data_IF_344040960356
#
_entry.id   IF_344040960356
#
_cell.length_a   1.000
_cell.length_b   1.000
_cell.length_c   1.000
_cell.angle_alpha   90.00
_cell.angle_beta   90.00
_cell.angle_gamma   90.00
#
_symmetry.space_group_name_H-M   'P 1'
#
loop_
_entity.id
_entity.type
_entity.pdbx_description
1 polymer ?
#
# COMPACT_ATOMS: atom_id res chain seq x y z
N UNK A 1 7.31 -11.68 -7.36
CA UNK A 1 8.10 -11.51 -5.60
C UNK A 1 7.12 -11.92 -4.46
N UNK A 2 7.81 -13.10 -4.23
CA UNK A 2 7.07 -13.30 -3.09
C UNK A 2 7.44 -12.69 -1.92
N UNK A 3 6.42 -12.12 -1.10
CA UNK A 3 7.10 -11.56 0.37
C UNK A 3 7.62 -12.68 1.27
N UNK A 4 9.14 -12.30 0.90
CA UNK A 4 10.07 -13.32 1.98
C UNK A 4 8.90 -12.51 3.24
N UNK A 5 8.38 -13.55 4.16
CA UNK A 5 7.44 -13.40 5.64
C UNK A 5 8.20 -13.16 6.42
N UNK A 6 8.08 -11.85 7.20
CA UNK A 6 8.90 -10.92 8.31
C UNK A 6 10.02 -11.44 8.72
N UNK A 7 11.13 -11.28 7.98
CA UNK A 7 12.43 -11.90 8.71
C UNK A 7 12.56 -10.90 9.91
N UNK A 8 12.50 -11.83 10.54
CA UNK A 8 12.77 -11.79 12.16
C UNK A 8 14.22 -11.25 12.04
N UNK A 9 14.85 -10.46 11.93
CA UNK A 9 16.29 -9.43 11.44
C UNK A 9 17.05 -10.17 12.78
N UNK A 10 17.84 -11.42 12.26
CA UNK A 10 18.45 -12.16 12.54
C UNK A 10 19.84 -11.45 12.65
N UNK A 11 20.25 -10.75 13.88
CA UNK A 11 21.29 -10.82 14.65
C UNK A 11 23.01 -9.98 13.31
N UNK A 12 23.59 -8.70 14.17
CA UNK A 12 24.51 -8.35 13.58
C UNK A 12 24.82 -7.17 12.61
N UNK A 13 24.39 -7.15 11.27
CA UNK A 13 25.11 -6.44 10.81
C UNK A 13 23.69 -4.90 10.06
N UNK A 14 22.53 -5.26 10.33
CA UNK A 14 21.72 -4.54 9.83
C UNK A 14 21.44 -3.37 11.18
N UNK A 15 21.93 -3.42 12.31
CA UNK A 15 21.56 -2.74 13.59
C UNK A 15 21.78 -1.11 13.10
N UNK A 16 23.09 -0.88 12.26
CA UNK A 16 23.35 0.83 12.38
C UNK A 16 22.39 1.05 10.72
N UNK A 17 21.97 0.70 10.22
CA UNK A 17 21.16 1.04 8.90
C UNK A 17 19.61 1.60 9.32
N UNK A 18 19.31 0.49 10.29
CA UNK A 18 17.97 0.69 10.65
C UNK A 18 18.06 2.06 12.22
N UNK A 19 19.14 2.43 12.56
CA UNK A 19 19.28 3.35 13.46
C UNK A 19 19.65 5.18 12.23
N UNK A 20 20.47 4.58 11.61
CA UNK A 20 19.93 6.02 10.10
C UNK A 20 18.99 5.72 9.43
N UNK A 21 18.15 5.01 9.87
CA UNK A 21 17.17 5.18 8.94
C UNK A 21 16.15 5.91 9.63
N UNK A 22 16.03 6.02 11.06
CA UNK A 22 15.56 6.65 11.71
C UNK A 22 15.73 8.27 12.11
N UNK A 23 16.92 8.44 11.72
CA UNK A 23 17.37 10.14 11.92
C UNK A 23 16.83 10.56 10.72
N UNK A 24 16.44 9.91 9.68
CA UNK A 24 16.52 10.09 8.29
C UNK A 24 14.91 10.41 8.20
N UNK A 25 14.27 9.18 8.60
CA UNK A 25 12.36 9.55 8.92
C UNK A 25 12.23 11.00 9.67
N UNK A 26 12.61 11.38 10.38
CA UNK A 26 12.29 12.28 11.27
C UNK A 26 12.47 14.04 9.82
N UNK A 27 13.16 13.98 8.82
CA UNK A 27 13.04 14.74 7.87
C UNK A 27 11.83 14.81 6.92
N UNK A 28 11.32 15.94 6.37
CA UNK A 28 10.42 16.07 5.81
C UNK A 28 10.94 15.99 4.57
N UNK A 29 12.08 15.78 3.74
CA UNK A 29 12.33 15.55 2.44
C UNK A 29 12.10 14.05 2.22
N UNK A 30 11.83 13.13 3.61
CA UNK A 30 11.92 11.86 3.33
C UNK A 30 10.13 11.23 3.29
N UNK A 31 9.52 12.10 3.05
CA UNK A 31 8.27 12.43 2.67
C UNK A 31 7.59 11.90 1.54
N UNK A 32 6.56 10.78 1.31
CA UNK A 32 6.24 10.23 0.30
C UNK A 32 5.50 11.39 -0.60
N UNK A 33 5.66 11.93 -2.20
CA UNK A 33 5.27 12.65 -2.59
C UNK A 33 3.44 12.37 -2.86
N UNK A 34 2.92 11.83 -2.77
CA UNK A 34 1.77 10.98 -2.15
C UNK A 34 1.17 10.09 -1.62
N UNK A 35 1.61 10.45 -0.21
CA UNK A 35 1.17 9.68 0.81
C UNK A 35 1.93 10.73 2.55
N UNK A 36 1.39 11.66 2.77
CA UNK A 36 1.97 12.31 4.10
C UNK A 36 2.27 11.76 5.42
N UNK A 37 1.90 10.26 5.10
CA UNK A 37 1.66 9.31 6.25
C UNK A 37 3.21 8.59 5.75
N UNK A 38 3.71 8.47 4.99
CA UNK A 38 4.99 7.55 4.80
C UNK A 38 6.57 8.09 4.70
N UNK A 39 7.13 7.72 5.04
CA UNK A 39 8.57 8.30 4.94
C UNK A 39 9.36 7.20 4.73
N UNK A 40 10.45 7.49 3.74
CA UNK A 40 11.97 6.46 3.13
C UNK A 40 13.06 6.69 3.37
N UNK A 41 14.09 5.68 3.48
CA UNK A 41 15.05 6.19 3.15
C UNK A 41 14.92 4.15 2.48
N UNK A 42 16.56 4.88 1.40
CA UNK A 42 16.95 3.37 0.54
C UNK A 42 18.63 3.78 0.60
N UNK A 43 19.03 2.23 0.20
CA UNK A 43 20.36 2.00 0.23
C UNK A 43 20.26 0.66 -0.82
N UNK A 44 21.46 0.65 -1.51
CA UNK A 44 21.71 -0.36 -2.56
C UNK A 44 22.71 -1.28 -2.27
N UNK A 45 22.85 -2.72 -2.09
CA UNK A 45 24.13 -3.28 -2.22
C UNK A 45 23.97 -4.58 -2.63
N UNK A 46 25.39 -5.17 -2.92
CA UNK A 46 25.36 -6.46 -3.30
C UNK A 46 25.36 -7.25 -2.40
N UNK A 47 24.10 -8.24 -2.12
CA UNK A 47 23.66 -9.55 -1.26
C UNK A 47 24.04 -10.80 -1.87
N UNK A 48 25.48 -11.43 -1.16
CA UNK A 48 24.95 -12.78 -1.54
C UNK A 48 23.95 -13.93 -1.10
N UNK A 49 23.76 -14.85 -2.03
CA UNK A 49 22.20 -15.30 -2.12
C UNK A 49 22.41 -16.34 -1.07
N UNK A 50 23.42 -16.73 -1.37
CA UNK A 50 24.37 -18.50 -1.58
C UNK A 50 24.35 -19.22 -2.45
N UNK A 51 24.65 -20.25 -2.28
CA UNK A 51 25.31 -20.94 -3.14
C UNK A 51 24.24 -21.58 -4.70
N UNK A 52 24.79 -20.83 -5.93
CA UNK A 52 24.52 -21.48 -6.69
C UNK A 52 23.23 -23.03 -6.66
N UNK A 53 23.96 -24.22 -6.04
CA UNK A 53 23.41 -25.51 -5.98
C UNK A 53 22.92 -25.56 -4.12
N UNK A 54 22.28 -26.32 -4.07
CA UNK A 54 21.82 -26.15 -2.58
C UNK A 54 23.09 -27.56 -1.99
N UNK A 55 22.81 -28.74 -2.96
CA UNK A 55 23.47 -29.53 -2.56
C UNK A 55 25.25 -28.97 -2.75
N UNK A 56 25.89 -28.16 -3.07
CA UNK A 56 27.53 -27.54 -2.70
C UNK A 56 27.66 -26.33 -2.11
N UNK A 57 27.66 -26.50 -0.90
CA UNK A 57 27.68 -25.45 0.11
C UNK A 57 29.18 -24.52 -0.04
N UNK A 58 30.16 -25.06 -0.64
CA UNK A 58 31.30 -24.48 -1.24
C UNK A 58 31.40 -23.73 -2.23
N UNK A 59 30.25 -24.22 -3.90
CA UNK A 59 30.29 -23.74 -4.81
C UNK A 59 29.98 -22.01 -4.71
N UNK A 60 30.29 -22.29 -5.90
CA UNK A 60 29.79 -20.44 -6.91
C UNK A 60 28.47 -19.72 -5.54
N UNK A 61 28.60 -18.58 -5.53
CA UNK A 61 28.20 -18.04 -4.40
C UNK A 61 27.23 -16.81 -5.49
N UNK A 62 26.19 -16.81 -5.71
CA UNK A 62 25.09 -15.84 -6.32
C UNK A 62 25.30 -14.61 -5.58
N UNK A 63 25.37 -13.72 -5.89
CA UNK A 63 25.31 -12.55 -5.46
C UNK A 63 24.38 -11.64 -6.87
N UNK A 64 23.40 -10.94 -6.17
CA UNK A 64 22.81 -9.75 -6.42
C UNK A 64 22.66 -8.48 -5.75
N UNK A 65 22.56 -7.12 -6.99
CA UNK A 65 22.21 -6.01 -6.50
C UNK A 65 20.67 -6.07 -5.41
N UNK A 66 20.58 -5.88 -4.28
CA UNK A 66 19.09 -5.81 -4.18
C UNK A 66 19.22 -4.65 -3.58
N UNK A 67 18.48 -3.58 -4.13
CA UNK A 67 17.39 -2.11 -3.36
C UNK A 67 16.80 -2.00 -1.90
N UNK A 68 17.38 -2.24 -0.85
CA UNK A 68 16.71 -2.14 0.73
C UNK A 68 16.01 -0.81 0.75
N UNK A 69 14.08 -0.90 0.74
CA UNK A 69 13.59 0.73 1.03
C UNK A 69 13.19 0.48 2.30
N UNK A 70 13.59 0.85 3.25
CA UNK A 70 13.01 1.59 4.67
C UNK A 70 11.89 2.46 4.43
N UNK A 71 10.65 1.81 4.99
CA UNK A 71 9.50 2.81 5.09
C UNK A 71 9.21 2.89 6.68
N UNK A 72 8.82 4.16 6.46
CA UNK A 72 7.80 4.42 8.56
C UNK A 72 6.92 5.22 7.90
N UNK A 73 5.47 4.32 8.53
CA UNK A 73 3.72 4.85 8.80
C UNK A 73 3.62 5.57 9.63
N UNK A 74 3.40 6.95 10.04
CA UNK A 74 3.04 7.32 10.56
C UNK A 74 1.20 6.81 11.70
N UNK A 75 0.48 6.68 10.81
CA UNK A 75 -0.90 5.85 10.98
C UNK A 75 -0.55 4.51 11.67
N UNK A 76 0.22 3.65 11.04
CA UNK A 76 0.53 2.36 11.56
C UNK A 76 1.67 2.71 13.22
N UNK A 77 2.34 3.83 13.25
CA UNK A 77 3.14 4.12 14.28
C UNK A 77 2.40 4.33 15.65
N UNK A 78 1.28 4.85 15.19
CA UNK A 78 0.47 5.57 16.25
C UNK A 78 -0.20 4.59 16.77
N UNK A 79 -0.63 3.24 16.04
CA UNK A 79 -1.70 2.21 16.71
C UNK A 79 -0.76 1.46 17.30
N UNK A 80 0.37 1.14 17.33
CA UNK A 80 1.38 0.12 17.51
C UNK A 80 1.69 1.06 18.60
N UNK A 81 2.00 2.02 18.93
CA UNK A 81 1.85 3.04 20.32
C UNK A 81 1.04 2.90 21.40
N UNK A 82 0.00 3.19 20.72
CA UNK A 82 -1.17 2.94 21.92
C UNK A 82 -1.43 1.52 22.41
N UNK A 83 -1.28 0.69 21.20
CA UNK A 83 -1.56 -0.87 22.17
C UNK A 83 0.01 -0.94 22.45
N UNK A 84 1.01 -0.66 22.40
CA UNK A 84 1.98 -0.56 23.31
C UNK A 84 1.85 -0.13 24.63
N UNK A 85 1.36 1.01 24.82
CA UNK A 85 1.19 1.68 26.10
C UNK A 85 0.34 0.99 26.75
N UNK A 86 -0.95 0.59 26.06
CA UNK A 86 -2.40 -0.33 26.86
C UNK A 86 -1.75 -1.46 27.20
N UNK A 87 -1.10 -2.46 26.47
CA UNK A 87 -0.14 -3.53 27.67
C UNK A 87 0.73 -3.09 28.51
N UNK A 88 1.11 -2.09 28.28
CA UNK A 88 1.93 -1.58 29.73
C UNK A 88 1.49 -1.44 30.96
N UNK A 89 0.35 -0.95 30.65
CA UNK A 89 -0.77 -0.32 31.77
C UNK A 89 -1.07 -1.85 32.22
N UNK A 90 -1.82 -2.63 31.30
CA UNK A 90 -2.51 -3.61 31.89
C UNK A 90 -1.33 -5.01 32.67
N UNK A 91 -0.01 -4.80 32.10
CA UNK A 91 0.75 -5.69 32.55
C UNK A 91 1.23 -4.98 34.27
N UNK A 92 1.21 -3.59 34.31
CA UNK A 92 1.35 -2.63 35.59
C UNK A 92 0.11 -2.96 36.60
N UNK A 93 -0.50 -3.51 36.10
CA UNK A 93 -2.24 -3.79 37.14
C UNK A 93 -2.02 -4.62 37.44
N UNK A 94 -1.58 -5.69 36.23
CA UNK A 94 -1.54 -7.35 37.21
C UNK A 94 -0.07 -7.28 38.54
N UNK A 95 0.53 -6.98 38.32
CA UNK A 95 1.59 -6.74 39.28
C UNK A 95 1.48 -6.06 40.54
N UNK A 96 0.36 -4.85 40.56
CA UNK A 96 0.15 -4.03 41.17
C UNK A 96 -1.26 -4.56 41.99
N UNK A 97 -1.46 -5.49 41.24
CA UNK A 97 -2.96 -6.42 42.01
C UNK A 97 -2.55 -7.64 42.52
N UNK A 98 -0.84 -7.84 42.84
CA UNK A 98 -0.25 -8.60 43.47
C UNK A 98 0.09 -10.35 42.90
N UNK A 99 0.01 -10.41 41.39
CA UNK A 99 0.21 -11.21 40.50
C UNK A 99 1.98 -11.21 40.46
N UNK A 100 2.32 -12.76 40.52
CA UNK A 100 4.29 -12.62 40.43
C UNK A 100 4.53 -12.30 39.20
N UNK A 101 5.53 -11.64 39.42
CA UNK A 101 5.88 -11.63 37.99
C UNK A 101 6.25 -12.96 37.13
N UNK A 102 7.02 -14.53 37.91
CA UNK A 102 6.60 -15.71 37.23
C UNK A 102 5.21 -15.60 36.95
N UNK A 103 4.21 -15.86 37.37
CA UNK A 103 3.27 -16.39 36.81
C UNK A 103 2.25 -15.41 35.28
N UNK A 104 3.42 -14.56 35.14
CA UNK A 104 3.23 -14.16 34.16
C UNK A 104 3.02 -14.37 32.43
N UNK A 105 2.86 -14.66 31.65
CA UNK A 105 3.11 -15.13 30.03
C UNK A 105 4.04 -14.70 29.79
N UNK A 106 5.12 -15.51 29.12
CA UNK A 106 6.44 -15.63 28.52
C UNK A 106 6.59 -13.84 27.77
N UNK A 107 5.54 -13.76 27.21
CA UNK A 107 5.50 -12.39 26.55
C UNK A 107 5.67 -11.44 27.83
N UNK A 108 4.78 -11.21 28.56
CA UNK A 108 4.85 -10.36 29.39
C UNK A 108 5.81 -10.38 30.37
N UNK A 109 6.14 -11.60 30.66
CA UNK A 109 7.92 -11.77 31.19
C UNK A 109 8.79 -10.79 30.32
N UNK A 110 9.07 -10.72 29.30
CA UNK A 110 10.03 -10.01 28.48
C UNK A 110 9.94 -8.57 28.44
N UNK A 111 8.26 -8.31 28.54
CA UNK A 111 8.31 -6.62 28.31
C UNK A 111 8.50 -6.10 29.86
N UNK A 112 7.82 -6.72 31.12
CA UNK A 112 8.45 -6.40 32.40
C UNK A 112 9.67 -6.39 32.63
N UNK A 113 10.90 -7.32 32.03
CA UNK A 113 11.82 -7.03 32.22
C UNK A 113 12.40 -5.88 31.55
N UNK A 114 12.39 -5.85 30.07
CA UNK A 114 12.60 -4.38 29.03
C UNK A 114 12.21 -3.20 29.59
N UNK A 115 10.91 -3.17 30.33
CA UNK A 115 10.25 -1.80 30.28
C UNK A 115 9.69 -1.51 31.36
N UNK A 116 9.70 -2.35 32.61
CA UNK A 116 9.19 -2.35 34.08
C UNK A 116 10.23 -2.11 34.74
N UNK A 117 10.25 -1.64 36.10
CA UNK A 117 10.72 -1.28 37.29
C UNK A 117 10.23 -2.21 38.36
N UNK A 118 10.01 -3.28 38.72
CA UNK A 118 9.51 -3.68 40.13
C UNK A 118 9.68 -3.62 40.94
N UNK A 119 8.94 -2.37 42.24
CA UNK A 119 10.23 -2.22 43.43
C UNK A 119 9.09 -2.75 44.21
N UNK A 120 10.03 -3.79 45.38
CA UNK A 120 8.92 -4.93 46.11
C UNK A 120 8.63 -4.15 46.92
N UNK A 121 7.72 -3.83 47.87
CA UNK A 121 7.18 -3.60 49.27
C UNK A 121 7.92 -4.14 50.22
N UNK A 122 8.35 -2.89 51.04
CA UNK A 122 8.88 -3.46 52.80
C UNK A 122 7.08 -3.62 53.42
N UNK A 123 7.10 -4.78 53.92
CA UNK A 123 5.28 -5.00 54.76
C UNK A 123 4.54 -5.24 54.10
N UNK A 124 2.92 -4.79 54.70
CA UNK A 124 1.99 -4.48 54.25
C UNK A 124 1.63 -3.63 53.12
N UNK A 125 1.65 -4.03 52.00
CA UNK A 125 1.07 -3.24 50.74
C UNK A 125 1.15 -3.95 49.04
N UNK A 126 0.77 -3.07 48.50
CA UNK A 126 1.09 -3.54 47.18
C UNK A 126 2.60 -3.08 46.27
N UNK A 127 2.91 -3.56 45.60
CA UNK A 127 4.44 -3.47 45.48
C UNK A 127 4.02 -2.02 44.26
N UNK A 128 5.36 -1.38 43.76
CA UNK A 128 4.98 0.05 43.17
C UNK A 128 5.88 -0.65 41.73
N UNK A 129 5.44 -0.42 40.48
CA UNK A 129 5.56 -0.58 39.13
C UNK A 129 6.02 0.86 38.74
N UNK A 130 7.17 1.01 37.82
CA UNK A 130 7.16 2.15 37.28
C UNK A 130 7.45 1.66 35.78
N UNK A 131 7.58 2.77 34.94
CA UNK A 131 7.84 2.34 33.06
C UNK A 131 9.09 2.56 33.17
N UNK A 132 9.69 2.56 32.58
CA UNK A 132 11.31 2.73 32.25
C UNK A 132 10.91 3.78 30.64
N UNK A 133 10.72 5.14 30.76
CA UNK A 133 10.88 5.85 29.73
C UNK A 133 11.64 5.92 28.83
N UNK A 134 12.96 5.61 28.79
CA UNK A 134 14.48 5.66 27.59
C UNK A 134 14.09 4.15 27.01
N UNK A 135 14.16 2.78 27.59
CA UNK A 135 13.64 1.75 26.81
C UNK A 135 12.53 2.38 26.24
N UNK A 136 11.21 2.40 26.68
CA UNK A 136 10.05 2.92 25.55
C UNK A 136 10.48 3.58 24.59
N UNK A 137 10.49 4.85 24.73
CA UNK A 137 10.81 5.81 23.39
C UNK A 137 12.04 5.16 22.80
N UNK A 138 12.96 4.48 23.19
CA UNK A 138 13.73 4.03 22.34
C UNK A 138 12.93 2.86 21.60
N UNK A 139 12.14 1.59 21.65
CA UNK A 139 11.27 0.85 20.83
C UNK A 139 10.41 1.20 19.98
N UNK A 140 9.50 2.34 20.47
CA UNK A 140 8.82 3.15 20.07
C UNK A 140 9.01 3.70 18.54
N UNK A 141 10.43 4.45 18.23
CA UNK A 141 11.06 5.03 17.40
C UNK A 141 11.00 3.73 16.29
N UNK A 142 11.01 2.38 16.89
CA UNK A 142 10.45 1.88 15.76
C UNK A 142 9.24 1.06 15.36
N UNK A 143 8.10 1.91 15.39
CA UNK A 143 6.85 1.60 15.08
C UNK A 143 6.57 1.81 14.05
N UNK A 144 6.01 1.38 13.19
CA UNK A 144 5.50 1.92 11.61
C UNK A 144 6.57 1.48 10.74
N UNK A 145 7.91 0.73 10.95
CA UNK A 145 8.46 0.53 10.62
C UNK A 145 8.34 -0.82 9.41
N UNK A 146 8.69 -0.69 8.13
CA UNK A 146 8.40 -2.24 7.26
C UNK A 146 9.66 -1.67 6.35
N UNK A 147 10.06 -2.90 5.74
CA UNK A 147 11.29 -3.35 4.40
C UNK A 147 10.52 -3.60 3.26
N UNK A 148 10.74 -3.02 2.57
CA UNK A 148 11.03 -3.66 0.98
C UNK A 148 12.45 -3.76 0.10
N UNK A 149 11.98 -5.53 0.30
CA UNK A 149 13.98 -5.42 -1.08
C UNK A 149 13.30 -5.69 -2.36
N UNK A 150 13.93 -5.15 -3.13
CA UNK A 150 13.65 -4.99 -4.69
C UNK A 150 14.91 -5.33 -5.47
N UNK A 151 14.78 -6.35 -6.13
CA UNK A 151 15.90 -6.44 -7.27
C UNK A 151 15.90 -5.70 -8.61
N UNK A 152 14.76 -4.88 -8.92
CA UNK A 152 14.15 -4.18 -10.30
C UNK A 152 14.35 -2.84 -9.81
N UNK A 153 13.59 -2.49 -8.72
CA UNK A 153 12.76 -0.88 -8.78
C UNK A 153 13.74 -0.43 -7.63
N UNK A 154 14.97 0.46 -8.10
CA UNK A 154 15.88 1.24 -7.60
C UNK A 154 15.04 2.54 -6.87
N UNK A 155 14.57 3.08 -7.58
CA UNK A 155 13.21 4.33 -6.89
C UNK A 155 12.23 3.28 -5.81
N UNK A 156 12.21 3.96 -4.47
CA UNK A 156 11.22 3.72 -3.30
C UNK A 156 10.16 4.10 -3.60
N UNK A 157 9.48 4.61 -4.49
CA UNK A 157 8.18 5.26 -4.82
C UNK A 157 7.41 4.57 -5.30
N UNK A 158 8.42 3.94 -6.65
CA UNK A 158 7.71 2.62 -7.62
C UNK A 158 7.44 1.83 -7.14
N UNK A 159 8.37 0.99 -6.10
CA UNK A 159 8.52 0.06 -5.36
C UNK A 159 7.09 -0.44 -4.20
N UNK A 160 6.93 1.18 -3.78
CA UNK A 160 5.71 1.35 -2.70
C UNK A 160 4.83 1.22 -3.48
N UNK A 161 4.32 1.82 -4.87
CA UNK A 161 3.41 1.89 -5.47
C UNK A 161 2.91 0.26 -6.14
N UNK A 162 4.06 -0.63 -6.22
CA UNK A 162 3.85 -2.52 -6.91
C UNK A 162 3.61 -2.60 -5.81
N UNK A 163 3.92 -2.76 -4.58
CA UNK A 163 3.98 -2.77 -3.02
C UNK A 163 2.20 -2.76 -3.13
N UNK A 164 1.76 -1.65 -2.83
CA UNK A 164 0.26 -1.41 -2.80
C UNK A 164 -0.69 -2.17 -3.70
N UNK A 165 -0.25 -2.30 -5.01
CA UNK A 165 -1.06 -3.05 -6.05
C UNK A 165 -1.36 -3.94 -5.68
N UNK A 166 -0.32 -4.86 -4.67
CA UNK A 166 -0.91 -6.40 -4.15
C UNK A 166 -1.74 -6.42 -3.70
N UNK A 167 -2.34 -5.23 -2.63
CA UNK A 167 -3.48 -5.08 -1.54
C UNK A 167 -4.63 -4.91 -3.12
N UNK A 168 -4.63 -4.58 -4.35
CA UNK A 168 -5.44 -4.54 -5.29
C UNK A 168 -5.90 -5.81 -5.72
N UNK A 169 -4.64 -6.73 -5.81
CA UNK A 169 -5.09 -8.38 -6.16
C UNK A 169 -5.93 -8.80 -4.76
N UNK A 170 -5.95 -8.33 -4.02
CA UNK A 170 -6.46 -8.99 -3.08
C UNK A 170 -7.76 -8.20 -2.59
N UNK A 171 -8.11 -7.26 -3.01
CA UNK A 171 -9.51 -6.59 -3.83
C UNK A 171 -9.94 -7.49 -4.18
N UNK A 172 -9.07 -8.01 -5.82
CA UNK A 172 -9.93 -8.15 -6.61
C UNK A 172 -10.39 -9.76 -6.63
N UNK A 173 -9.92 -10.03 -5.54
CA UNK A 173 -10.47 -11.89 -5.38
C UNK A 173 -11.99 -11.42 -4.51
N UNK A 174 -12.37 -10.08 -3.93
CA UNK A 174 -13.32 -9.98 -3.48
C UNK A 174 -14.53 -9.54 -4.68
N UNK A 175 -14.07 -9.23 -4.88
CA UNK A 175 -14.64 -8.74 -6.48
C UNK A 175 -15.34 -10.10 -7.68
N UNK A 176 -14.06 -11.03 -7.87
CA UNK A 176 -13.90 -11.55 -8.89
C UNK A 176 -15.02 -12.96 -8.17
N UNK A 177 -15.02 -12.99 -6.41
CA UNK A 177 -16.30 -13.52 -5.83
C UNK A 177 -18.27 -12.74 -5.76
N UNK A 178 -17.97 -11.47 -5.99
CA UNK A 178 -19.04 -10.50 -5.86
C UNK A 178 -19.70 -10.05 -7.52
N UNK A 179 -18.58 -9.76 -8.16
CA UNK A 179 -19.08 -9.10 -9.61
C UNK A 179 -18.83 -10.36 -10.48
N UNK A 180 -18.32 -11.54 -10.38
CA UNK A 180 -17.74 -12.06 -11.55
C UNK A 180 -18.62 -13.80 -11.31
N UNK A 181 -19.54 -13.83 -10.92
CA UNK A 181 -19.97 -14.58 -10.07
C UNK A 181 -19.32 -15.94 -9.34
N UNK A 182 -18.23 -15.49 -8.61
CA UNK A 182 -17.10 -16.00 -8.19
C UNK A 182 -17.64 -17.20 -6.96
N UNK A 183 -18.53 -16.62 -6.09
CA UNK A 183 -19.09 -16.72 -4.89
C UNK A 183 -19.99 -18.32 -5.15
N UNK A 184 -20.51 -18.28 -6.38
CA UNK A 184 -21.27 -19.58 -6.87
C UNK A 184 -20.60 -20.24 -8.17
N UNK A 185 -20.41 -21.66 -8.21
CA UNK A 185 -20.20 -22.79 -9.28
C UNK A 185 -20.66 -22.43 -10.13
N UNK A 186 -21.85 -22.46 -9.50
CA UNK A 186 -23.31 -23.17 -10.69
C UNK A 186 -22.73 -24.56 -11.96
N UNK A 187 -21.37 -25.07 -11.45
CA UNK A 187 -21.29 -26.04 -12.61
C UNK A 187 -20.80 -27.34 -11.74
N UNK A 188 -21.43 -28.01 -12.02
CA UNK A 188 -20.96 -29.71 -10.93
C UNK A 188 -19.44 -30.19 -11.40
N UNK A 189 -18.96 -29.85 -12.88
CA UNK A 189 -18.31 -30.45 -12.88
C UNK A 189 -16.63 -30.04 -13.13
N UNK A 190 -15.54 -30.42 -12.59
CA UNK A 190 -14.09 -29.73 -12.63
C UNK A 190 -13.61 -28.85 -14.15
N UNK A 191 -14.13 -29.53 -14.91
CA UNK A 191 -13.21 -29.22 -16.25
C UNK A 191 -14.15 -27.41 -16.19
N UNK A 192 -15.37 -27.12 -16.15
CA UNK A 192 -16.62 -26.28 -16.13
C UNK A 192 -16.17 -25.09 -15.28
N UNK A 193 -15.73 -25.84 -14.17
CA UNK A 193 -15.28 -24.58 -13.13
C UNK A 193 -13.94 -23.81 -13.67
N UNK A 194 -13.10 -24.64 -13.98
CA UNK A 194 -11.37 -24.33 -14.89
C UNK A 194 -11.86 -23.43 -15.59
N UNK A 195 -12.89 -23.78 -16.78
CA UNK A 195 -13.61 -22.28 -17.68
C UNK A 195 -13.93 -21.21 -17.42
N UNK A 196 -14.74 -21.86 -16.32
CA UNK A 196 -15.20 -20.17 -15.45
C UNK A 196 -14.16 -19.06 -14.75
N UNK A 197 -13.19 -19.96 -14.72
CA UNK A 197 -11.66 -19.63 -13.87
C UNK A 197 -11.08 -18.98 -14.52
N UNK A 198 -10.95 -19.39 -16.20
CA UNK A 198 -9.92 -18.59 -16.79
C UNK A 198 -11.48 -17.69 -17.85
N UNK A 199 -12.22 -17.58 -17.73
CA UNK A 199 -12.90 -16.70 -18.49
C UNK A 199 -12.94 -15.54 -17.12
N UNK A 200 -13.50 -15.58 -15.66
CA UNK A 200 -13.17 -14.44 -14.85
C UNK A 200 -11.46 -14.35 -15.05
N UNK A 201 -10.12 -14.32 -14.54
CA UNK A 201 -9.03 -14.56 -14.72
C UNK A 201 -8.86 -13.18 -16.23
N UNK A 202 -9.55 -13.41 -17.41
CA UNK A 202 -9.62 -13.03 -18.63
C UNK A 202 -10.50 -11.24 -18.39
N UNK A 203 -11.99 -11.47 -17.70
CA UNK A 203 -12.32 -10.29 -17.10
C UNK A 203 -11.42 -9.35 -16.56
N UNK A 204 -10.81 -10.44 -15.80
CA UNK A 204 -10.06 -9.45 -14.74
C UNK A 204 -8.92 -8.56 -15.15
N UNK A 205 -7.81 -9.45 -16.21
CA UNK A 205 -6.87 -8.63 -17.14
C UNK A 205 -7.69 -7.56 -17.60
N UNK A 206 -8.68 -7.74 -18.16
CA UNK A 206 -9.55 -6.27 -19.00
C UNK A 206 -9.53 -5.47 -18.02
N UNK A 207 -10.47 -5.37 -16.84
CA UNK A 207 -10.75 -4.80 -15.81
C UNK A 207 -9.49 -3.87 -15.53
N UNK A 208 -8.24 -4.34 -15.20
CA UNK A 208 -6.91 -4.06 -14.84
C UNK A 208 -6.68 -2.93 -15.81
N UNK A 209 -6.51 -3.82 -17.42
CA UNK A 209 -6.05 -2.56 -18.55
C UNK A 209 -6.67 -1.92 -18.35
N UNK A 210 -7.89 -1.68 -18.14
CA UNK A 210 -9.01 -0.13 -17.99
C UNK A 210 -8.66 0.61 -16.92
N UNK A 211 -8.38 0.17 -16.31
CA UNK A 211 -7.93 1.03 -14.94
C UNK A 211 -6.86 1.79 -15.44
N UNK A 212 -5.59 0.85 -15.67
CA UNK A 212 -4.70 1.11 -15.75
C UNK A 212 -4.83 2.40 -16.55
N UNK A 213 -5.35 2.45 -18.13
CA UNK A 213 -5.73 3.09 -19.14
C UNK A 213 -6.20 4.46 -18.85
N UNK A 214 -7.25 4.51 -17.68
CA UNK A 214 -7.85 5.36 -17.26
C UNK A 214 -6.77 6.32 -16.13
N UNK A 215 -6.01 5.52 -15.53
CA UNK A 215 -5.36 6.38 -14.50
C UNK A 215 -4.18 7.39 -15.26
N UNK A 216 -3.61 6.50 -16.23
CA UNK A 216 -2.79 7.20 -17.26
C UNK A 216 -3.48 8.46 -17.89
N UNK A 217 -4.95 8.09 -18.07
CA UNK A 217 -5.57 9.33 -18.96
C UNK A 217 -5.37 10.47 -18.35
N UNK A 218 -5.53 10.30 -16.80
CA UNK A 218 -6.22 11.04 -15.31
C UNK A 218 -4.62 11.97 -15.32
N UNK A 219 -3.48 11.38 -15.89
CA UNK A 219 -1.98 11.30 -15.30
C UNK A 219 -2.22 12.37 -16.93
N UNK A 220 -2.22 12.15 -17.86
CA UNK A 220 -1.98 12.87 -19.16
C UNK A 220 -2.47 14.17 -19.51
N UNK A 221 -3.85 14.32 -18.54
CA UNK A 221 -5.05 15.27 -18.30
C UNK A 221 -4.23 16.18 -17.77
N UNK A 222 -4.19 15.80 -16.56
CA UNK A 222 -3.29 17.02 -15.11
C UNK A 222 -1.88 17.31 -15.62
N UNK A 223 -1.40 16.59 -16.69
CA UNK A 223 -0.46 17.21 -17.04
C UNK A 223 -0.20 18.28 -18.17
N UNK A 224 -1.46 18.07 -19.04
CA UNK A 224 -1.67 19.27 -20.03
C UNK A 224 -2.52 20.47 -19.68
N UNK A 225 -3.03 20.08 -18.68
CA UNK A 225 -3.64 21.29 -17.67
C UNK A 225 -2.59 22.18 -17.30
N UNK A 226 -1.42 21.87 -17.38
CA UNK A 226 -0.36 23.03 -16.63
C UNK A 226 0.77 23.03 -17.78
N UNK A 227 -0.08 23.12 -19.04
CA UNK A 227 1.15 23.08 -20.04
C UNK A 227 0.59 24.62 -20.35
N UNK A 228 1.76 25.62 -21.09
CA UNK A 228 1.60 26.59 -21.10
C UNK A 228 1.28 27.07 -22.32
N UNK A 229 2.05 26.08 -23.52
CA UNK A 229 1.80 26.04 -24.93
C UNK A 229 0.67 25.88 -24.78
N UNK A 230 -0.24 25.46 -24.68
CA UNK A 230 -1.96 25.09 -24.72
C UNK A 230 -2.56 26.83 -24.53
N UNK A 231 -3.81 26.48 -24.92
CA UNK A 231 -4.88 27.80 -24.63
C UNK A 231 -5.05 27.96 -23.62
N UNK A 232 -5.74 28.50 -22.81
CA UNK A 232 -6.90 28.59 -21.55
C UNK A 232 -7.85 28.19 -21.67
N UNK A 233 -8.31 28.16 -22.63
CA UNK A 233 -9.94 26.87 -22.56
C UNK A 233 -9.49 25.65 -22.85
N UNK A 234 -8.48 25.25 -23.17
CA UNK A 234 -7.66 23.98 -23.35
C UNK A 234 -7.23 23.00 -22.32
N UNK A 235 -6.70 24.27 -21.46
CA UNK A 235 -5.96 23.53 -19.98
C UNK A 235 -7.51 23.74 -19.44
N UNK A 236 -8.01 24.23 -19.05
CA UNK A 236 -9.11 24.45 -18.46
C UNK A 236 -10.47 23.52 -18.59
N UNK A 237 -10.68 22.47 -19.84
CA UNK A 237 -10.93 21.15 -20.43
C UNK A 237 -10.36 20.10 -19.82
N UNK A 238 -8.98 20.28 -20.24
CA UNK A 238 -8.14 19.27 -19.61
C UNK A 238 -7.99 19.19 -17.75
N UNK A 239 -8.00 19.95 -17.53
CA UNK A 239 -8.08 20.12 -15.68
C UNK A 239 -9.96 19.51 -15.48
N UNK A 240 -10.89 19.60 -16.16
CA UNK A 240 -11.91 19.17 -16.23
C UNK A 240 -12.06 17.78 -16.17
N UNK A 241 -11.33 17.09 -17.03
CA UNK A 241 -11.10 15.89 -17.35
C UNK A 241 -10.44 14.98 -15.98
N UNK A 242 -9.23 15.73 -15.82
CA UNK A 242 -8.37 15.28 -14.73
C UNK A 242 -8.95 14.86 -13.68
N UNK A 243 -9.95 16.08 -13.01
CA UNK A 243 -11.22 16.01 -11.71
C UNK A 243 -12.10 15.45 -11.81
N UNK A 244 -12.78 15.03 -12.85
CA UNK A 244 -13.75 13.84 -13.33
C UNK A 244 -13.14 12.75 -13.20
N UNK A 245 -12.13 12.48 -13.65
CA UNK A 245 -11.82 10.86 -13.63
C UNK A 245 -11.11 10.75 -12.29
N UNK A 246 -10.40 11.61 -11.78
CA UNK A 246 -9.97 11.24 -9.93
C UNK A 246 -10.82 11.05 -9.36
N UNK A 247 -12.18 11.63 -9.47
CA UNK A 247 -13.55 11.38 -8.54
C UNK A 247 -14.46 9.89 -9.21
N UNK A 248 -14.07 9.65 -10.22
CA UNK A 248 -14.75 8.43 -10.73
C UNK A 248 -14.23 7.13 -10.43
N UNK A 249 -14.88 5.89 -10.21
CA UNK A 249 -14.14 4.57 -10.01
C UNK A 249 -14.59 3.97 -11.37
N UNK A 250 -13.64 2.89 -11.48
CA UNK A 250 -14.18 2.38 -12.80
C UNK A 250 -15.78 1.76 -12.99
N UNK A 251 -16.50 1.42 -12.12
CA UNK A 251 -17.55 1.23 -12.30
C UNK A 251 -18.61 2.44 -12.43
N UNK A 252 -18.68 3.46 -12.14
CA UNK A 252 -19.03 4.41 -12.07
C UNK A 252 -19.07 5.26 -13.73
N UNK A 253 -17.56 4.78 -13.77
CA UNK A 253 -17.34 4.98 -15.47
C UNK A 253 -17.97 4.28 -16.52
N UNK A 254 -18.13 2.87 -16.33
CA UNK A 254 -18.79 1.95 -16.79
C UNK A 254 -20.14 2.52 -17.21
N UNK A 255 -20.54 2.17 -15.86
CA UNK A 255 -22.08 2.99 -15.75
C UNK A 255 -22.44 3.94 -16.22
N UNK A 256 -21.27 5.38 -16.67
CA UNK A 256 -21.85 6.73 -17.40
C UNK A 256 -21.99 6.14 -18.82
N UNK A 257 -21.26 5.39 -19.19
CA UNK A 257 -21.52 4.89 -20.46
C UNK A 257 -22.12 3.68 -20.85
N UNK A 258 -22.64 3.15 -19.70
CA UNK A 258 -23.70 1.76 -19.71
C UNK A 258 -24.73 1.89 -20.47
N UNK A 259 -25.36 3.31 -20.69
CA UNK A 259 -26.58 3.63 -21.37
C UNK A 259 -26.18 4.71 -22.20
N UNK A 260 -26.68 4.70 -23.68
CA UNK A 260 -26.71 5.71 -24.25
C UNK A 260 -28.28 6.02 -24.66
N UNK A 261 -28.75 6.87 -23.39
CA UNK A 261 -29.96 6.72 -23.90
C UNK A 261 -30.29 8.19 -24.58
N UNK A 262 -30.88 8.25 -25.79
CA UNK A 262 -31.06 8.86 -27.24
C UNK A 262 -31.94 9.58 -26.53
N UNK A 263 -32.21 10.60 -25.50
CA UNK A 263 -33.71 11.61 -25.75
C UNK A 263 -33.59 12.44 -26.79
N UNK A 264 -34.42 12.35 -27.45
CA UNK A 264 -34.93 13.64 -28.16
C UNK A 264 -35.53 14.88 -28.08
N UNK A 265 -34.82 15.80 -27.83
CA UNK A 265 -35.74 16.91 -26.90
C UNK A 265 -36.23 18.26 -28.34
N UNK A 266 -37.15 17.99 -28.26
CA UNK A 266 -38.19 18.86 -28.80
C UNK A 266 -38.07 20.53 -28.56
N UNK A 267 -37.99 20.97 -27.37
CA UNK A 267 -37.82 21.91 -26.50
C UNK A 267 -36.65 23.02 -26.95
N UNK A 268 -36.81 23.79 -27.42
CA UNK A 268 -35.90 25.13 -27.83
C UNK A 268 -35.14 25.76 -26.22
N UNK A 269 -35.78 25.38 -25.32
CA UNK A 269 -34.88 25.75 -23.99
C UNK A 269 -34.57 24.52 -23.07
N UNK A 270 -35.40 23.68 -23.09
CA UNK A 270 -34.71 22.14 -22.65
C UNK A 270 -33.38 21.85 -23.58
N UNK A 271 -32.80 22.57 -24.84
CA UNK A 271 -31.92 21.78 -25.80
C UNK A 271 -30.66 22.31 -25.03
N UNK A 272 -31.21 24.16 -24.20
CA UNK A 272 -29.75 24.97 -24.03
C UNK A 272 -29.62 23.92 -22.53
N UNK A 273 -30.55 23.67 -21.89
CA UNK A 273 -30.58 23.43 -20.42
C UNK A 273 -29.37 21.86 -20.50
N UNK A 274 -29.65 20.88 -21.69
CA UNK A 274 -28.69 19.68 -21.77
C UNK A 274 -27.61 20.73 -22.16
N UNK A 275 -26.49 20.57 -21.00
CA UNK A 275 -25.12 21.53 -21.13
C UNK A 275 -24.26 20.28 -22.20
N UNK A 276 -23.88 21.09 -23.26
CA UNK A 276 -23.27 20.44 -24.27
C UNK A 276 -21.46 20.13 -23.61
N UNK A 277 -21.21 20.79 -22.47
CA UNK A 277 -20.32 20.95 -21.72
C UNK A 277 -19.64 19.31 -21.25
N UNK A 278 -21.19 18.40 -20.95
CA UNK A 278 -20.94 17.28 -20.08
C UNK A 278 -20.38 16.81 -21.11
N UNK A 279 -21.16 16.64 -22.71
CA UNK A 279 -20.52 15.97 -23.88
C UNK A 279 -19.22 16.06 -24.38
N UNK A 280 -18.84 17.66 -24.38
CA UNK A 280 -17.72 17.63 -24.98
C UNK A 280 -16.55 17.17 -23.65
N UNK A 281 -16.59 17.20 -22.02
CA UNK A 281 -15.53 16.42 -21.57
C UNK A 281 -15.73 15.00 -22.11
N UNK A 282 -16.70 14.62 -22.01
CA UNK A 282 -16.67 13.01 -22.23
C UNK A 282 -16.41 12.58 -23.39
N UNK A 283 -16.41 13.14 -24.20
CA UNK A 283 -15.61 13.35 -25.76
C UNK A 283 -14.13 12.94 -25.66
N UNK A 284 -13.61 14.27 -25.26
CA UNK A 284 -12.03 14.79 -25.02
C UNK A 284 -11.78 13.21 -23.88
N UNK A 285 -12.53 13.26 -22.83
CA UNK A 285 -12.01 11.60 -22.06
C UNK A 285 -11.89 10.41 -22.27
N UNK A 286 -13.06 10.08 -23.28
CA UNK A 286 -13.06 8.96 -24.33
C UNK A 286 -11.72 8.94 -25.58
N UNK A 287 -11.71 10.38 -26.37
CA UNK A 287 -10.49 10.26 -27.03
C UNK A 287 -9.17 9.79 -26.38
N UNK A 288 -9.31 10.69 -25.26
CA UNK A 288 -7.48 10.40 -24.36
C UNK A 288 -7.40 8.57 -24.33
N UNK A 289 -8.94 8.54 -23.82
CA UNK A 289 -8.59 6.96 -23.27
C UNK A 289 -8.49 5.91 -24.33
N UNK A 290 -8.49 6.33 -25.37
CA UNK A 290 -8.05 5.56 -26.68
C UNK A 290 -7.04 5.29 -27.14
N UNK A 291 -6.40 6.84 -27.08
CA UNK A 291 -4.96 7.16 -27.04
C UNK A 291 -4.29 6.67 -25.91
N UNK A 292 -4.72 6.07 -24.99
CA UNK A 292 -3.86 5.58 -24.06
C UNK A 292 -3.89 4.20 -23.68
N UNK A 293 -5.41 3.28 -24.13
CA UNK A 293 -5.22 2.09 -24.46
C UNK A 293 -4.60 1.63 -25.68
N UNK A 294 -4.10 2.37 -26.75
CA UNK A 294 -3.56 2.11 -27.92
C UNK A 294 -1.40 2.43 -27.85
N UNK A 295 -1.37 2.92 -26.57
CA UNK A 295 -0.50 3.27 -26.37
C UNK A 295 0.63 2.04 -25.05
N UNK A 296 0.01 0.55 -25.19
CA UNK A 296 0.37 -0.57 -24.94
C UNK A 296 1.42 -0.99 -25.83
N UNK A 297 2.58 -0.57 -25.80
CA UNK A 297 4.27 -0.83 -26.36
C UNK A 297 4.50 -2.08 -25.08
N UNK A 298 4.32 -3.51 -25.68
CA UNK A 298 4.85 -4.40 -24.39
C UNK A 298 6.72 -4.18 -25.12
N UNK A 299 7.52 -2.89 -23.75
CA UNK A 299 8.87 -3.12 -23.69
C UNK A 299 9.05 -4.13 -22.79
N UNK A 300 9.28 -5.32 -22.67
CA UNK A 300 9.60 -6.53 -21.86
C UNK A 300 11.30 -6.09 -21.61
#
# INVERSE_FOLDING_TARGET
>A
MHPIGGLRLSHGHKISDALLAREIFANPSAACPFDSNIYVTSFTEATELGPVKTSDPKGEKVSTKLHYHYYKNKGKAALEEENFVGELHKIQKKLEGGVAREDLEPAEQKMCEKFLTVIPKRGRGKPTVLIKDEPCKAEMLNFGIFVLISNRHRDPWQALRHYRRRNDIEASYHMIKSELDGARARCWDIKRVRGKELCRLIALSYRFHLQNALQSTQEEAERRSRDEELSKLERDRMAGVAAWLKKTTLRQFLGWFDCIETVTVRNKRAKYRWSTECTARDHLALQMLEENLGSFSVEG
#
